data_IF_252049628530
#
_entry.id   IF_252049628530
#
_cell.length_a   1.000
_cell.length_b   1.000
_cell.length_c   1.000
_cell.angle_alpha   90.00
_cell.angle_beta   90.00
_cell.angle_gamma   90.00
#
_symmetry.space_group_name_H-M   'P 1'
#
loop_
_entity.id
_entity.type
_entity.pdbx_description
1 polymer ?
#
# COMPACT_ATOMS: atom_id res chain seq x y z
N UNK A 1 10.83 7.84 41.03
CA UNK A 1 11.72 8.57 40.34
C UNK A 1 11.00 7.89 38.67
N UNK A 2 10.46 8.17 38.04
CA UNK A 2 9.66 7.90 36.89
C UNK A 2 10.78 7.92 36.02
N UNK A 3 11.18 7.02 35.15
CA UNK A 3 12.20 6.84 34.43
C UNK A 3 11.12 7.58 33.06
N UNK A 4 12.33 8.81 32.32
CA UNK A 4 12.04 9.20 31.11
C UNK A 4 11.92 8.45 30.04
N UNK A 5 11.05 7.33 29.62
CA UNK A 5 11.34 6.57 28.42
C UNK A 5 11.87 7.32 27.64
N UNK A 6 12.98 7.26 26.52
CA UNK A 6 13.52 7.74 26.20
C UNK A 6 12.41 6.70 24.96
N UNK A 7 11.52 7.66 24.01
CA UNK A 7 10.96 7.22 22.46
C UNK A 7 11.88 6.50 21.43
N UNK A 8 12.28 5.48 21.87
CA UNK A 8 12.97 5.36 20.24
C UNK A 8 12.43 5.71 18.98
N UNK A 9 12.96 6.91 18.69
CA UNK A 9 12.79 7.70 17.60
C UNK A 9 13.69 6.79 16.35
N UNK A 10 12.24 6.03 16.12
CA UNK A 10 12.20 5.45 14.61
C UNK A 10 12.14 6.55 13.64
N UNK A 11 13.02 5.83 12.57
CA UNK A 11 13.15 6.85 11.52
C UNK A 11 11.80 7.43 10.83
N UNK A 12 11.67 8.56 10.26
CA UNK A 12 10.30 9.22 9.59
C UNK A 12 10.85 9.13 7.99
N UNK A 13 9.99 9.13 7.35
CA UNK A 13 9.80 9.20 5.62
C UNK A 13 10.00 10.80 5.26
N UNK A 14 10.30 11.08 4.60
CA UNK A 14 10.28 12.86 3.98
C UNK A 14 9.27 12.60 3.34
N UNK A 15 8.24 13.11 3.09
CA UNK A 15 6.56 13.52 2.60
C UNK A 15 7.01 14.45 1.41
N UNK A 16 6.63 14.21 0.34
CA UNK A 16 6.56 15.26 -0.83
C UNK A 16 5.07 14.42 -1.30
N UNK A 17 4.28 15.59 -2.08
CA UNK A 17 3.72 15.82 -2.84
C UNK A 17 4.15 15.87 -4.60
N UNK A 18 3.71 15.24 -5.52
CA UNK A 18 3.89 15.35 -6.70
C UNK A 18 2.75 15.07 -7.46
N UNK A 19 3.22 16.01 -8.73
CA UNK A 19 2.23 15.48 -10.20
C UNK A 19 3.41 14.67 -10.88
N UNK A 20 2.74 13.87 -11.59
CA UNK A 20 3.42 12.69 -12.13
C UNK A 20 2.63 13.01 -13.89
N UNK A 21 3.37 13.75 -15.03
CA UNK A 21 2.82 13.60 -16.21
C UNK A 21 2.80 12.41 -17.13
N UNK A 22 3.74 11.57 -16.64
CA UNK A 22 3.61 10.41 -17.14
C UNK A 22 2.37 9.53 -16.72
N UNK A 23 1.90 9.53 -15.22
CA UNK A 23 1.05 8.73 -14.78
C UNK A 23 -0.40 9.86 -15.32
N UNK A 24 -0.95 10.94 -15.93
CA UNK A 24 -1.70 11.17 -16.17
C UNK A 24 -1.83 11.05 -17.44
N UNK A 25 -0.97 11.24 -18.46
CA UNK A 25 -1.19 10.26 -19.80
C UNK A 25 -1.44 9.06 -19.82
N UNK A 26 -1.23 8.35 -18.86
CA UNK A 26 -1.67 6.47 -18.68
C UNK A 26 -2.83 6.76 -18.38
N UNK A 27 -3.58 7.41 -17.43
CA UNK A 27 -5.16 7.28 -16.89
C UNK A 27 -5.99 7.91 -18.07
N UNK A 28 -5.40 8.65 -19.32
CA UNK A 28 -6.06 9.19 -19.98
C UNK A 28 -6.25 8.06 -21.44
N UNK A 29 -5.03 7.28 -21.58
CA UNK A 29 -4.81 6.09 -22.36
C UNK A 29 -4.87 5.00 -21.92
N UNK A 30 -5.24 4.34 -21.04
CA UNK A 30 -5.34 3.36 -20.40
C UNK A 30 -5.86 2.31 -21.17
N UNK A 31 -7.65 2.74 -21.70
CA UNK A 31 -7.89 2.12 -22.64
C UNK A 31 -7.16 1.27 -23.82
N UNK A 32 -5.97 1.86 -24.40
CA UNK A 32 -4.72 1.59 -25.34
C UNK A 32 -4.29 0.71 -25.32
N UNK A 33 -3.89 0.11 -23.61
CA UNK A 33 -2.90 -0.92 -23.14
C UNK A 33 -3.78 -2.11 -22.27
N UNK A 34 -5.12 -2.19 -22.40
CA UNK A 34 -5.97 -2.99 -22.71
C UNK A 34 -5.23 -4.77 -22.57
N UNK A 35 -4.66 -4.83 -23.62
CA UNK A 35 -4.16 -6.09 -23.87
C UNK A 35 -3.19 -6.52 -23.00
N UNK A 36 -2.26 -5.71 -21.80
CA UNK A 36 -1.34 -5.99 -21.29
C UNK A 36 -2.02 -6.65 -19.85
N UNK A 37 -3.45 -6.40 -19.93
CA UNK A 37 -4.64 -7.36 -18.76
C UNK A 37 -4.08 -6.70 -17.12
N UNK A 38 -2.94 -6.21 -16.70
CA UNK A 38 -2.85 -5.53 -15.62
C UNK A 38 -2.42 -3.86 -15.74
N UNK A 39 -3.48 -3.14 -15.23
CA UNK A 39 -3.46 -1.76 -15.11
C UNK A 39 -2.31 -1.07 -14.20
N UNK A 40 -2.34 -2.07 -12.92
CA UNK A 40 -1.17 -1.22 -12.03
C UNK A 40 0.24 -1.25 -12.66
N UNK A 41 0.86 -2.19 -13.55
CA UNK A 41 2.05 -2.83 -14.22
C UNK A 41 2.18 -1.47 -15.03
N UNK A 42 0.65 -1.04 -15.78
CA UNK A 42 1.23 0.11 -16.77
C UNK A 42 1.48 1.42 -15.76
N UNK A 43 1.00 1.63 -14.95
CA UNK A 43 1.17 2.86 -14.05
C UNK A 43 2.95 2.83 -13.56
N UNK A 44 2.72 1.91 -13.27
CA UNK A 44 4.22 1.35 -12.90
C UNK A 44 5.61 2.16 -13.91
N UNK A 45 5.34 1.57 -15.12
CA UNK A 45 5.80 1.29 -15.68
C UNK A 45 5.82 2.81 -16.15
N UNK A 46 5.03 3.67 -16.69
CA UNK A 46 4.74 4.86 -16.99
C UNK A 46 5.48 5.59 -15.89
N UNK A 47 5.79 5.72 -14.62
CA UNK A 47 6.23 6.08 -13.62
C UNK A 47 8.08 6.32 -14.23
N UNK A 48 8.06 5.20 -14.74
CA UNK A 48 9.89 5.19 -15.40
C UNK A 48 10.08 5.99 -16.52
N UNK A 49 9.25 6.79 -16.96
CA UNK A 49 9.45 8.06 -17.87
C UNK A 49 9.79 9.13 -17.86
N UNK A 50 9.28 9.77 -16.75
CA UNK A 50 10.00 10.86 -15.58
C UNK A 50 10.91 10.56 -14.78
N UNK A 51 11.05 9.36 -14.08
CA UNK A 51 12.15 8.47 -13.30
C UNK A 51 12.64 7.21 -14.02
N UNK A 52 13.25 7.74 -15.09
CA UNK A 52 14.37 6.50 -15.38
C UNK A 52 15.32 5.80 -14.51
N UNK A 53 15.83 6.70 -13.44
CA UNK A 53 16.60 6.07 -12.25
C UNK A 53 15.64 4.76 -11.20
N UNK A 54 14.18 4.41 -11.78
CA UNK A 54 13.47 3.93 -10.88
C UNK A 54 13.23 2.83 -12.00
N UNK A 55 13.47 2.68 -13.03
CA UNK A 55 13.59 1.63 -14.01
C UNK A 55 13.78 0.27 -13.72
N UNK A 56 15.21 -0.36 -13.16
CA UNK A 56 15.06 -1.56 -12.94
C UNK A 56 14.46 -2.03 -11.37
N UNK A 57 14.51 -1.36 -10.86
CA UNK A 57 13.67 -1.31 -9.61
C UNK A 57 12.41 -1.53 -9.84
N UNK A 58 11.36 -1.24 -10.62
CA UNK A 58 10.11 -1.15 -11.72
C UNK A 58 10.04 -2.82 -11.88
N UNK A 59 10.82 -2.68 -13.16
CA UNK A 59 10.87 -4.07 -13.65
C UNK A 59 11.01 -5.14 -13.12
N UNK A 60 12.07 -5.21 -11.66
CA UNK A 60 12.23 -6.31 -10.99
C UNK A 60 10.63 -6.70 -10.49
N UNK A 61 10.07 -5.74 -9.60
CA UNK A 61 8.79 -5.85 -8.80
C UNK A 61 8.03 -6.23 -9.96
N UNK A 62 7.57 -6.19 -11.02
CA UNK A 62 6.69 -6.26 -12.24
C UNK A 62 7.40 -7.83 -12.38
N UNK A 63 8.50 -8.08 -12.45
CA UNK A 63 8.80 -9.85 -12.23
C UNK A 63 8.33 -10.43 -11.77
N UNK A 64 8.54 -9.87 -10.12
CA UNK A 64 8.49 -10.94 -8.72
C UNK A 64 6.73 -11.15 -9.02
N UNK A 65 5.91 -9.67 -8.74
CA UNK A 65 4.89 -9.94 -8.35
C UNK A 65 3.55 -10.34 -9.13
N UNK A 66 3.83 -9.52 -10.66
CA UNK A 66 3.17 -9.86 -12.04
C UNK A 66 3.76 -10.65 -12.65
N UNK A 67 3.60 -12.42 -12.43
CA UNK A 67 4.52 -13.05 -13.81
C UNK A 67 3.97 -12.81 -14.71
N UNK A 68 2.37 -12.90 -14.54
CA UNK A 68 1.13 -13.23 -15.66
C UNK A 68 1.50 -11.61 -16.98
N UNK A 69 1.72 -10.86 -16.94
CA UNK A 69 2.71 -9.73 -17.77
C UNK A 69 3.83 -9.81 -18.03
N UNK A 70 3.93 -10.21 -19.46
CA UNK A 70 4.91 -10.72 -20.49
C UNK A 70 5.10 -9.84 -21.35
N UNK A 71 6.33 -9.52 -21.58
CA UNK A 71 7.10 -9.27 -22.96
C UNK A 71 7.66 -7.28 -22.03
N UNK A 72 7.57 -7.29 -20.83
CA UNK A 72 7.61 -5.85 -20.08
C UNK A 72 8.10 -4.89 -20.99
N UNK A 73 9.23 -5.26 -21.45
CA UNK A 73 9.97 -4.49 -22.43
C UNK A 73 9.35 -3.72 -23.53
N UNK A 74 8.89 -4.49 -24.22
CA UNK A 74 7.91 -3.92 -25.46
C UNK A 74 6.98 -3.12 -24.67
N UNK A 75 6.19 -3.51 -23.96
CA UNK A 75 5.32 -2.39 -23.15
C UNK A 75 5.84 -1.27 -22.89
N UNK A 76 7.24 -1.20 -22.06
CA UNK A 76 7.80 -0.03 -21.85
C UNK A 76 8.33 0.87 -23.45
N UNK A 77 8.94 0.42 -24.11
CA UNK A 77 9.28 0.72 -25.52
C UNK A 77 8.09 1.60 -26.25
N UNK A 78 6.95 0.89 -26.11
CA UNK A 78 5.47 1.40 -26.51
C UNK A 78 5.19 2.83 -25.44
N UNK A 79 5.08 2.53 -24.46
CA UNK A 79 4.70 3.35 -23.43
C UNK A 79 5.87 4.20 -24.34
N UNK A 80 7.19 4.81 -24.61
CA UNK A 80 7.90 5.54 -24.05
C UNK A 80 8.26 6.20 -25.85
N UNK A 81 7.43 5.51 -26.70
CA UNK A 81 6.80 5.89 -28.21
C UNK A 81 5.79 6.71 -27.43
N UNK A 82 4.32 6.49 -27.51
CA UNK A 82 3.61 6.79 -27.23
C UNK A 82 3.38 8.32 -26.59
N UNK A 83 4.44 8.23 -25.28
CA UNK A 83 4.29 9.28 -24.71
C UNK A 83 5.63 10.67 -25.00
N UNK A 84 6.33 9.87 -25.62
CA UNK A 84 7.28 11.28 -26.01
C UNK A 84 6.86 12.14 -27.76
N UNK A 85 6.27 10.67 -28.36
CA UNK A 85 5.48 10.91 -30.09
C UNK A 85 4.20 12.18 -29.88
N UNK A 86 3.52 11.66 -29.20
CA UNK A 86 1.95 12.67 -29.55
C UNK A 86 1.88 14.08 -28.73
N UNK A 87 3.50 14.42 -28.62
CA UNK A 87 3.37 15.83 -27.67
C UNK A 87 2.75 16.42 -26.17
N UNK A 88 2.38 14.82 -25.53
CA UNK A 88 1.13 15.39 -24.51
C UNK A 88 1.66 16.03 -23.52
N UNK A 89 2.69 16.25 -23.00
CA UNK A 89 3.92 16.44 -22.13
C UNK A 89 3.34 18.31 -22.36
N UNK A 90 2.95 18.73 -23.33
CA UNK A 90 2.64 20.27 -23.31
C UNK A 90 1.05 20.25 -23.38
N UNK A 91 0.10 19.06 -23.11
CA UNK A 91 -1.40 19.35 -23.07
C UNK A 91 -1.35 19.03 -21.65
N UNK A 92 -0.72 18.18 -20.53
CA UNK A 92 -1.14 18.30 -19.45
C UNK A 92 -0.86 19.23 -18.32
N UNK A 93 -1.77 19.65 -18.10
CA UNK A 93 -1.96 21.15 -16.97
C UNK A 93 -2.10 20.04 -15.58
N UNK A 94 -1.05 20.40 -14.87
CA UNK A 94 -0.97 19.52 -13.45
C UNK A 94 -2.42 20.13 -12.95
N UNK A 95 -3.50 19.77 -12.19
CA UNK A 95 -4.38 19.74 -11.12
C UNK A 95 -3.52 20.60 -10.38
N UNK A 96 -3.30 22.10 -10.35
CA UNK A 96 -2.73 22.61 -9.15
C UNK A 96 -3.69 22.47 -8.04
N UNK A 97 -4.72 22.59 -7.68
CA UNK A 97 -5.98 22.49 -6.76
C UNK A 97 -5.62 21.26 -5.98
N UNK A 98 -5.58 19.83 -6.31
CA UNK A 98 -5.46 19.05 -5.49
C UNK A 98 -3.95 18.81 -5.18
N UNK A 99 -2.79 19.41 -5.43
CA UNK A 99 -1.83 19.80 -4.96
C UNK A 99 -1.35 20.54 -3.51
N UNK A 100 -2.58 21.76 -4.03
CA UNK A 100 -2.34 22.76 -2.80
C UNK A 100 -3.66 22.13 -1.50
N UNK A 101 -4.70 21.81 -2.17
CA UNK A 101 -5.04 20.57 -0.78
C UNK A 101 -4.16 19.74 -0.71
N UNK A 102 -3.53 18.48 -0.83
CA UNK A 102 -2.19 17.90 -0.24
C UNK A 102 -1.47 18.83 0.71
N UNK A 103 -0.98 20.00 0.36
CA UNK A 103 -0.01 20.82 0.89
C UNK A 103 -0.18 21.61 2.21
N UNK A 104 -1.81 21.78 1.95
CA UNK A 104 -2.07 22.20 3.52
C UNK A 104 -2.38 20.95 4.52
N UNK A 105 -2.59 20.02 3.58
CA UNK A 105 -2.79 18.42 4.51
C UNK A 105 -1.99 17.75 5.22
N UNK A 106 -0.23 18.09 4.45
CA UNK A 106 1.09 16.88 4.71
C UNK A 106 1.16 16.98 5.92
N UNK A 107 0.88 18.08 7.05
CA UNK A 107 1.14 17.57 8.52
C UNK A 107 0.41 16.95 9.32
N UNK A 108 -1.16 16.23 8.24
CA UNK A 108 -2.16 15.23 9.00
C UNK A 108 -1.19 14.27 8.24
N UNK A 109 -1.19 13.90 7.08
CA UNK A 109 -0.89 12.78 6.65
C UNK A 109 0.76 12.42 7.10
N UNK A 110 1.37 13.28 7.90
CA UNK A 110 2.86 12.76 8.33
C UNK A 110 2.42 12.44 9.45
N UNK A 111 1.04 13.30 10.66
CA UNK A 111 1.42 12.38 11.69
C UNK A 111 0.68 11.05 11.64
N UNK A 112 -0.25 10.85 10.69
CA UNK A 112 -1.08 9.68 10.55
C UNK A 112 -0.15 8.67 10.22
N UNK A 113 1.13 8.86 8.98
CA UNK A 113 1.93 7.71 8.99
C UNK A 113 3.39 7.54 10.01
N UNK A 114 3.45 8.51 10.96
CA UNK A 114 4.01 8.61 12.16
C UNK A 114 2.88 7.53 13.10
N UNK A 115 2.00 7.46 13.39
CA UNK A 115 1.55 6.96 14.10
C UNK A 115 1.51 5.50 13.77
N UNK A 116 1.26 4.68 12.41
CA UNK A 116 1.44 3.61 11.75
C UNK A 116 2.56 3.46 11.90
N UNK A 117 3.91 4.01 11.99
CA UNK A 117 5.49 3.22 12.26
C UNK A 117 5.42 3.54 13.66
N UNK A 118 4.82 4.00 14.59
CA UNK A 118 4.99 3.88 16.04
C UNK A 118 4.38 2.67 16.67
N UNK A 119 3.09 2.50 15.58
CA UNK A 119 2.08 1.36 16.13
C UNK A 119 2.83 0.00 15.57
N UNK A 120 3.28 -0.04 14.30
CA UNK A 120 3.44 -1.19 14.17
C UNK A 120 5.29 -1.96 14.71
N UNK A 121 5.80 -0.60 14.51
CA UNK A 121 7.02 -0.54 14.93
C UNK A 121 8.08 -1.59 13.85
N UNK A 122 7.82 -0.92 12.27
CA UNK A 122 9.21 -1.68 11.84
C UNK A 122 10.41 -1.41 11.91
N UNK A 123 11.55 -2.09 11.47
CA UNK A 123 13.18 -1.75 11.65
C UNK A 123 13.21 -1.05 11.09
N UNK A 124 13.93 -0.30 10.84
CA UNK A 124 14.76 1.05 10.38
C UNK A 124 15.03 1.21 8.80
N UNK A 125 15.69 -0.12 8.78
CA UNK A 125 15.58 -0.47 7.45
C UNK A 125 14.51 -1.05 6.30
N UNK A 126 13.37 -1.31 7.54
CA UNK A 126 11.84 -1.18 6.49
C UNK A 126 11.02 -0.47 6.54
N UNK A 127 11.64 0.56 6.73
CA UNK A 127 10.92 2.08 7.16
C UNK A 127 10.98 2.55 5.52
N UNK A 128 10.32 3.12 4.39
CA UNK A 128 11.13 3.66 3.59
C UNK A 128 11.48 5.74 3.81
N UNK A 129 12.57 5.75 3.31
CA UNK A 129 13.07 6.96 3.22
C UNK A 129 12.32 8.18 3.29
N UNK A 130 11.63 7.99 1.80
CA UNK A 130 10.94 8.90 1.27
C UNK A 130 9.16 8.20 0.66
N UNK A 131 8.13 8.99 1.14
CA UNK A 131 6.74 9.07 0.50
C UNK A 131 6.23 10.20 -0.11
N UNK A 132 6.45 9.60 -1.25
CA UNK A 132 5.29 10.73 -2.67
C UNK A 132 4.08 10.37 -2.55
N UNK A 133 3.56 11.50 -2.30
CA UNK A 133 1.81 11.68 -2.75
C UNK A 133 1.54 12.14 -3.99
N UNK A 134 0.84 11.18 -4.46
CA UNK A 134 0.39 11.58 -6.23
C UNK A 134 -1.01 11.69 -5.97
N UNK A 135 -1.70 12.62 -5.77
CA UNK A 135 -3.09 12.99 -6.15
C UNK A 135 -3.52 12.47 -6.98
N UNK A 136 -4.48 11.19 -6.60
CA UNK A 136 -5.10 10.22 -7.83
C UNK A 136 -6.56 11.07 -8.51
N UNK A 137 -6.86 11.99 -7.64
CA UNK A 137 -8.43 12.57 -8.21
C UNK A 137 -9.02 12.22 -9.82
N UNK A 138 -7.96 12.46 -10.71
CA UNK A 138 -7.66 12.83 -11.99
C UNK A 138 -7.29 11.18 -12.68
N UNK A 139 -6.71 10.27 -11.89
CA UNK A 139 -5.68 9.17 -12.15
C UNK A 139 -6.79 8.07 -12.07
N UNK A 140 -7.27 8.06 -11.03
CA UNK A 140 -8.01 6.66 -10.55
C UNK A 140 -9.77 6.99 -10.99
N UNK A 141 -10.45 5.98 -10.81
CA UNK A 141 -11.83 5.63 -11.39
C UNK A 141 -12.83 6.00 -10.40
N UNK A 142 -11.63 5.76 -9.17
CA UNK A 142 -13.14 6.32 -7.64
C UNK A 142 -12.12 7.08 -6.59
N UNK A 143 -12.62 7.34 -5.94
CA UNK A 143 -11.81 7.83 -4.53
C UNK A 143 -11.86 6.65 -3.49
N UNK A 144 -12.47 5.91 -3.72
CA UNK A 144 -12.28 4.27 -3.58
C UNK A 144 -10.78 3.66 -3.09
N UNK A 145 -10.46 3.91 -4.78
CA UNK A 145 -9.55 2.92 -5.41
C UNK A 145 -7.85 4.23 -4.48
N UNK A 146 -6.91 3.32 -4.17
CA UNK A 146 -5.33 3.67 -3.78
C UNK A 146 -4.82 2.84 -4.39
N UNK A 147 -3.47 3.18 -4.94
CA UNK A 147 -2.42 2.76 -5.39
C UNK A 147 -0.79 3.05 -4.72
N UNK A 148 -0.05 1.78 -4.33
CA UNK A 148 0.90 2.07 -3.40
C UNK A 148 2.16 1.34 -4.51
N UNK A 149 3.27 1.78 -5.16
CA UNK A 149 4.27 1.08 -5.13
C UNK A 149 5.58 1.52 -4.22
N UNK A 150 6.79 0.88 -3.85
CA UNK A 150 8.09 0.52 -3.69
C UNK A 150 9.05 0.36 -4.41
N UNK A 151 9.65 1.58 -4.49
CA UNK A 151 10.52 1.59 -5.55
C UNK A 151 12.26 1.95 -4.68
N UNK A 152 12.73 1.28 -4.52
CA UNK A 152 14.25 1.35 -3.83
C UNK A 152 13.61 1.98 -1.98
N UNK A 153 14.20 2.71 -1.67
CA UNK A 153 13.86 3.57 -0.34
C UNK A 153 12.68 4.52 -0.44
N UNK A 154 11.62 4.48 -1.68
CA UNK A 154 10.63 5.74 -1.93
C UNK A 154 9.34 4.39 -2.12
N UNK A 155 7.98 4.82 -1.02
CA UNK A 155 7.14 4.53 -1.53
C UNK A 155 6.46 5.81 -2.28
N UNK A 156 5.51 5.34 -3.35
CA UNK A 156 4.85 6.02 -3.98
C UNK A 156 3.34 6.10 -3.73
N UNK A 157 2.74 6.93 -3.59
CA UNK A 157 0.94 6.72 -3.14
C UNK A 157 0.26 7.45 -3.82
N UNK A 158 -0.83 6.61 -4.59
CA UNK A 158 -1.67 7.79 -5.37
C UNK A 158 -2.86 7.73 -4.37
N UNK A 159 -3.42 8.93 -3.92
CA UNK A 159 -4.37 9.17 -3.24
C UNK A 159 -5.29 10.23 -3.26
N UNK A 160 -6.50 10.09 -2.97
CA UNK A 160 -7.48 11.35 -3.58
C UNK A 160 -7.86 12.02 -2.69
N UNK A 161 -8.16 13.38 -2.97
CA UNK A 161 -8.09 14.61 -1.93
C UNK A 161 -9.48 13.74 -1.19
N UNK A 162 -10.45 13.33 -1.56
CA UNK A 162 -12.05 13.06 -0.73
C UNK A 162 -11.60 12.01 0.66
N UNK A 163 -10.45 11.60 0.29
CA UNK A 163 -10.31 10.17 1.24
C UNK A 163 -9.16 9.68 1.84
N UNK A 164 -8.54 10.80 2.65
CA UNK A 164 -7.04 10.69 2.61
C UNK A 164 -6.71 9.60 3.74
N UNK A 165 -7.99 8.63 3.74
CA UNK A 165 -7.65 7.37 4.65
C UNK A 165 -6.94 6.54 3.77
N UNK A 166 -7.07 6.32 2.56
CA UNK A 166 -6.34 5.66 1.70
C UNK A 166 -5.19 5.48 1.86
N UNK A 167 -4.42 6.79 1.92
CA UNK A 167 -3.02 7.39 2.03
C UNK A 167 -2.82 6.35 3.16
N UNK A 168 -3.37 6.00 4.23
CA UNK A 168 -2.94 5.13 5.30
C UNK A 168 -3.26 3.48 5.07
N UNK A 169 -3.81 3.21 4.57
CA UNK A 169 -4.26 1.63 3.93
C UNK A 169 -3.61 1.44 2.77
N UNK A 170 -2.66 2.68 1.77
CA UNK A 170 -1.82 2.21 0.82
C UNK A 170 0.01 2.38 1.46
N UNK A 171 -0.18 3.14 3.07
CA UNK A 171 0.82 3.14 3.15
C UNK A 171 1.11 1.79 4.31
N UNK A 172 0.49 1.28 4.84
CA UNK A 172 0.21 -0.02 5.27
C UNK A 172 0.78 -1.18 4.66
N UNK A 173 0.31 -1.24 3.15
CA UNK A 173 1.06 -2.07 2.08
C UNK A 173 2.29 -2.50 2.56
N UNK A 174 2.54 -1.25 2.36
CA UNK A 174 4.61 -1.41 2.68
C UNK A 174 5.38 -2.08 4.14
N UNK A 175 4.29 -2.20 4.63
CA UNK A 175 4.52 -2.41 6.21
C UNK A 175 4.38 -3.97 6.25
N UNK A 176 3.15 -4.21 5.51
CA UNK A 176 2.13 -5.78 6.26
C UNK A 176 2.86 -6.22 5.04
N UNK A 177 2.63 -6.36 3.78
CA UNK A 177 3.00 -7.42 2.68
C UNK A 177 4.36 -7.52 3.07
N UNK A 178 5.69 -7.20 3.10
CA UNK A 178 6.77 -7.82 3.30
C UNK A 178 6.77 -9.09 4.58
N UNK A 179 5.73 -8.67 5.36
CA UNK A 179 6.23 -9.60 6.89
C UNK A 179 5.24 -10.81 6.31
N UNK A 180 4.12 -10.64 5.66
CA UNK A 180 3.18 -12.00 5.07
C UNK A 180 4.34 -12.68 3.34
N UNK A 181 4.71 -11.77 2.91
CA UNK A 181 6.06 -12.83 2.01
C UNK A 181 7.01 -13.55 2.78
N UNK A 182 7.35 -12.70 3.91
CA UNK A 182 8.83 -13.30 4.46
C UNK A 182 8.37 -14.39 5.54
N UNK A 183 6.98 -14.63 5.68
CA UNK A 183 6.52 -15.57 6.80
C UNK A 183 5.46 -16.65 5.77
N UNK A 184 5.43 -16.20 4.17
CA UNK A 184 4.69 -17.38 3.18
C UNK A 184 4.08 -18.75 3.66
N UNK A 185 5.50 -19.42 4.26
CA UNK A 185 5.14 -20.57 4.37
C UNK A 185 4.85 -20.72 5.12
N UNK A 186 4.54 -19.71 6.71
CA UNK A 186 3.85 -20.65 7.97
C UNK A 186 2.76 -20.49 7.72
N UNK A 187 1.97 -19.39 6.60
CA UNK A 187 0.92 -18.72 6.34
C UNK A 187 0.03 -20.14 5.92
N UNK A 188 -1.48 -20.82 6.86
CA UNK A 188 -1.97 -21.98 5.84
C UNK A 188 -2.75 -21.03 4.84
N UNK A 189 -1.78 -21.08 3.89
CA UNK A 189 -2.91 -20.46 2.41
C UNK A 189 -4.06 -20.93 2.40
N UNK A 190 -4.23 -22.32 2.13
CA UNK A 190 -5.85 -23.01 1.97
C UNK A 190 -7.01 -22.46 3.41
N UNK A 191 -6.69 -22.67 4.69
CA UNK A 191 -7.02 -21.74 5.08
C UNK A 191 -7.51 -20.02 5.25
N UNK A 192 -6.83 -19.66 4.75
CA UNK A 192 -6.66 -18.26 4.76
C UNK A 192 -7.77 -17.43 3.50
N UNK A 193 -7.69 -18.61 2.14
CA UNK A 193 -8.94 -18.74 1.06
C UNK A 193 -9.65 -18.59 1.87
N UNK A 194 -10.31 -20.05 2.49
CA UNK A 194 -11.46 -20.73 2.93
C UNK A 194 -12.08 -19.71 3.47
N UNK A 195 -11.50 -19.07 4.62
CA UNK A 195 -12.05 -17.93 5.80
C UNK A 195 -12.29 -16.66 5.29
N UNK A 196 -11.94 -16.36 3.88
CA UNK A 196 -11.94 -15.22 3.04
C UNK A 196 -13.42 -15.20 2.90
N UNK A 197 -13.89 -13.24 2.96
CA UNK A 197 -15.30 -13.29 2.20
C UNK A 197 -15.21 -13.39 1.16
N UNK A 198 -16.35 -13.76 0.35
CA UNK A 198 -16.93 -13.62 -1.15
C UNK A 198 -16.42 -12.05 -1.85
N UNK A 199 -17.04 -11.25 -0.86
CA UNK A 199 -16.80 -9.95 -1.31
C UNK A 199 -15.20 -9.61 -1.86
N UNK A 200 -14.25 -10.00 -1.05
CA UNK A 200 -13.15 -9.96 -0.93
C UNK A 200 -12.10 -10.87 -2.54
N UNK A 201 -12.84 -12.23 -2.15
CA UNK A 201 -12.58 -12.57 -2.82
C UNK A 201 -12.88 -12.10 -5.14
N UNK A 202 -14.23 -12.07 -4.86
CA UNK A 202 -14.92 -11.94 -6.31
C UNK A 202 -15.50 -10.47 -6.62
N UNK A 203 -15.30 -9.45 -5.66
CA UNK A 203 -15.67 -7.86 -6.03
C UNK A 203 -14.49 -7.18 -5.97
N UNK A 204 -13.56 -7.25 -5.36
CA UNK A 204 -12.17 -6.60 -5.03
C UNK A 204 -11.21 -7.48 -5.76
N UNK A 205 -11.38 -8.54 -6.83
CA UNK A 205 -10.62 -9.01 -8.27
C UNK A 205 -9.29 -10.01 -7.14
N UNK A 206 -9.38 -9.86 -5.79
CA UNK A 206 -7.79 -11.40 -5.19
C UNK A 206 -7.87 -12.03 -5.53
N UNK A 207 -9.05 -13.42 -5.79
CA UNK A 207 -8.72 -14.20 -5.97
C UNK A 207 -9.15 -14.92 -4.89
N UNK A 208 -8.02 -16.40 -5.42
CA UNK A 208 -7.94 -16.72 -4.26
C UNK A 208 -6.87 -16.84 -4.09
N UNK A 209 -5.80 -15.71 -3.93
CA UNK A 209 -4.57 -15.53 -3.55
C UNK A 209 -4.36 -15.19 -2.27
N UNK A 210 -4.04 -15.88 -1.50
CA UNK A 210 -4.58 -16.17 0.07
C UNK A 210 -3.38 -15.07 0.91
N UNK A 211 -2.28 -14.54 0.43
CA UNK A 211 -1.19 -13.29 1.02
C UNK A 211 -1.94 -12.33 1.04
N UNK A 212 -2.42 -12.19 -0.10
CA UNK A 212 -3.15 -10.82 -0.34
C UNK A 212 -4.58 -10.38 -0.04
N UNK A 213 -5.34 -11.94 0.12
CA UNK A 213 -6.59 -11.70 1.12
C UNK A 213 -6.03 -11.60 2.68
N UNK A 214 -5.10 -11.93 2.97
CA UNK A 214 -4.83 -11.73 4.35
C UNK A 214 -4.39 -10.46 4.60
N UNK A 215 -3.15 -9.85 3.77
CA UNK A 215 -2.84 -8.64 3.46
C UNK A 215 -4.18 -7.35 3.66
N UNK A 216 -5.17 -7.36 2.70
CA UNK A 216 -6.34 -6.99 3.08
C UNK A 216 -7.13 -6.60 4.52
N UNK A 217 -7.62 -7.73 5.23
CA UNK A 217 -7.49 -8.19 5.81
C UNK A 217 -7.39 -7.50 7.29
N UNK A 218 -5.80 -7.98 7.12
CA UNK A 218 -4.56 -7.31 8.05
C UNK A 218 -5.14 -5.38 8.42
N UNK A 219 -4.96 -4.74 6.88
CA UNK A 219 -5.16 -3.47 6.94
C UNK A 219 -6.27 -3.21 7.37
N UNK A 220 -7.23 -3.78 6.66
CA UNK A 220 -8.54 -3.25 6.50
C UNK A 220 -9.27 -2.98 8.28
N UNK A 221 -8.75 -4.45 8.68
CA UNK A 221 -9.21 -4.47 10.39
C UNK A 221 -8.49 -3.36 11.66
N UNK A 222 -6.99 -3.11 11.11
CA UNK A 222 -6.83 -2.25 11.50
C UNK A 222 -7.30 -0.89 11.28
N UNK A 223 -7.32 -0.13 10.26
CA UNK A 223 -8.03 1.29 10.26
C UNK A 223 -9.61 0.94 10.66
N UNK A 224 -10.09 -0.16 10.29
CA UNK A 224 -11.88 0.19 10.86
C UNK A 224 -11.86 0.22 11.92
N UNK A 225 -11.13 -0.53 12.78
CA UNK A 225 -11.64 -1.36 14.08
C UNK A 225 -10.25 -0.83 15.29
N UNK A 226 -9.18 -0.84 15.41
CA UNK A 226 -7.99 -0.98 16.03
C UNK A 226 -7.54 0.97 16.38
N UNK A 227 -8.04 1.77 14.78
CA UNK A 227 -7.03 3.16 14.96
C UNK A 227 -8.74 4.07 15.72
N UNK A 228 -9.99 3.20 15.29
CA UNK A 228 -10.93 4.47 15.26
C UNK A 228 -11.87 3.89 16.40
N UNK A 229 -11.15 2.70 17.45
CA UNK A 229 -11.95 2.16 18.42
C UNK A 229 -13.69 2.36 18.60
N UNK A 230 -13.84 1.52 17.43
CA UNK A 230 -15.04 1.61 16.67
C UNK A 230 -15.51 -0.42 17.10
N UNK A 231 -15.68 -0.67 18.14
CA UNK A 231 -16.77 -1.40 18.59
C UNK A 231 -17.80 -1.78 17.62
N UNK A 232 -17.75 -2.24 16.56
CA UNK A 232 -19.24 -3.31 16.26
C UNK A 232 -19.11 -4.33 15.85
N UNK A 233 -19.27 -5.03 17.06
CA UNK A 233 -19.23 -6.17 17.12
C UNK A 233 -20.26 -7.03 15.98
N UNK A 234 -21.39 -6.74 15.25
CA UNK A 234 -22.14 -6.91 14.45
C UNK A 234 -21.86 -6.94 13.26
N UNK A 235 -20.80 -6.64 12.73
CA UNK A 235 -20.35 -6.05 11.86
C UNK A 235 -18.75 -7.43 11.09
N UNK A 236 -18.73 -8.16 12.45
CA UNK A 236 -17.67 -9.14 12.09
C UNK A 236 -18.31 -10.34 10.96
N UNK A 237 -18.81 -9.91 9.66
CA UNK A 237 -19.60 -10.62 8.97
C UNK A 237 -18.73 -12.00 8.37
N UNK A 238 -17.51 -12.08 8.67
CA UNK A 238 -16.23 -12.83 7.91
C UNK A 238 -15.28 -13.49 8.90
N UNK A 239 -15.36 -15.02 9.15
CA UNK A 239 -13.98 -15.56 10.33
C UNK A 239 -13.06 -15.07 9.62
N UNK A 240 -12.23 -14.97 8.48
CA UNK A 240 -10.86 -14.25 8.88
C UNK A 240 -10.28 -13.37 9.80
N UNK A 241 -11.88 -12.46 9.21
CA UNK A 241 -11.59 -10.82 9.78
C UNK A 241 -11.61 -10.76 11.54
N UNK A 242 -12.35 -11.86 12.15
CA UNK A 242 -12.50 -12.07 13.13
C UNK A 242 -10.87 -12.45 14.27
N UNK A 243 -10.40 -13.35 12.95
CA UNK A 243 -8.67 -13.79 13.50
C UNK A 243 -7.84 -13.00 13.27
N UNK A 244 -8.12 -12.37 12.66
CA UNK A 244 -7.08 -11.10 12.37
C UNK A 244 -6.94 -9.72 13.70
N UNK A 245 -8.92 -9.77 13.70
CA UNK A 245 -8.69 -8.75 15.17
C UNK A 245 -8.57 -8.95 16.13
N UNK A 246 -8.52 -10.46 16.48
CA UNK A 246 -8.07 -11.22 17.51
C UNK A 246 -7.08 -11.06 17.80
N UNK A 247 -5.95 -11.48 17.09
CA UNK A 247 -4.74 -11.05 16.60
C UNK A 247 -4.30 -9.25 17.18
N UNK A 248 -4.47 -8.36 16.57
CA UNK A 248 -4.87 -7.10 17.21
C UNK A 248 -4.93 -6.67 18.31
N UNK A 249 -6.18 -7.60 19.17
CA UNK A 249 -6.30 -7.57 20.33
C UNK A 249 -5.31 -8.27 21.63
N UNK A 250 -4.55 -9.29 20.83
CA UNK A 250 -3.68 -9.88 21.66
C UNK A 250 -2.62 -8.76 21.68
N UNK A 251 -1.86 -8.66 20.50
CA UNK A 251 -0.59 -7.87 19.96
C UNK A 251 -0.68 -6.07 21.16
N UNK A 252 -1.90 -5.35 20.83
CA UNK A 252 -2.17 -4.14 21.75
C UNK A 252 -2.41 -4.84 23.00
N UNK A 253 -2.64 -5.96 23.60
CA UNK A 253 -2.05 -6.40 25.38
C UNK A 253 -0.78 -6.80 25.53
N UNK A 254 -0.03 -7.50 24.52
CA UNK A 254 1.13 -7.23 25.12
C UNK A 254 2.07 -6.21 24.97
N UNK A 255 1.89 -5.52 23.89
CA UNK A 255 2.66 -4.10 24.06
C UNK A 255 2.46 -3.03 25.25
N UNK A 256 1.09 -3.51 25.93
CA UNK A 256 1.09 -2.47 27.06
C UNK A 256 2.61 -3.29 28.04
N UNK A 257 2.56 -4.44 27.78
CA UNK A 257 3.57 -5.20 29.05
C UNK A 257 5.21 -4.99 28.47
N UNK A 258 5.39 -4.75 26.86
CA UNK A 258 6.52 -4.62 26.29
C UNK A 258 6.55 -3.64 25.15
N UNK A 259 6.36 -2.47 25.66
CA UNK A 259 6.19 -1.51 24.46
C UNK A 259 7.02 -1.37 23.41
N UNK A 260 8.39 -2.17 23.15
CA UNK A 260 9.08 -2.45 22.72
C UNK A 260 9.03 -3.36 21.38
N UNK A 261 7.94 -4.29 21.52
CA UNK A 261 7.76 -5.27 20.81
C UNK A 261 6.91 -4.91 19.24
N UNK A 262 7.97 -5.57 18.00
CA UNK A 262 7.80 -5.20 16.59
C UNK A 262 6.21 -5.88 16.07
N UNK A 263 5.54 -5.49 15.07
CA UNK A 263 4.51 -6.20 14.90
C UNK A 263 4.74 -7.70 14.38
N UNK A 264 6.25 -7.53 13.27
CA UNK A 264 6.75 -8.68 12.33
C UNK A 264 6.77 -9.94 13.85
N UNK A 265 7.76 -9.65 14.74
CA UNK A 265 7.83 -10.39 15.63
C UNK A 265 6.80 -11.39 16.00
N UNK A 266 5.87 -10.22 17.18
CA UNK A 266 4.83 -10.72 17.35
C UNK A 266 3.89 -12.11 16.63
N UNK A 267 3.64 -11.19 15.05
CA UNK A 267 3.00 -12.13 13.91
C UNK A 267 3.86 -13.49 13.65
N UNK A 268 4.52 -13.61 13.93
CA UNK A 268 5.93 -15.11 13.71
C UNK A 268 5.51 -15.72 14.54
N UNK A 269 5.00 -14.88 15.23
CA UNK A 269 4.83 -16.25 16.86
C UNK A 269 3.75 -16.87 16.99
N UNK A 270 2.51 -15.93 16.50
CA UNK A 270 1.27 -15.83 16.92
C UNK A 270 0.67 -16.62 15.58
N UNK A 271 0.97 -16.62 14.17
CA UNK A 271 0.15 -16.98 13.32
C UNK A 271 0.03 -18.32 12.87
N UNK A 272 0.99 -19.39 13.80
CA UNK A 272 0.23 -20.56 13.69
C UNK A 272 -0.51 -21.35 14.52
N UNK A 273 -0.48 -20.40 15.82
CA UNK A 273 -1.09 -20.36 16.86
C UNK A 273 -3.16 -19.95 16.38
N UNK A 274 -2.85 -18.59 15.40
CA UNK A 274 -4.01 -18.08 15.16
C UNK A 274 -4.92 -19.25 14.06
N UNK A 275 -4.23 -20.11 13.47
CA UNK A 275 -4.83 -20.58 12.32
C UNK A 275 -4.66 -21.90 12.71
N UNK A 276 -4.12 -22.36 14.08
CA UNK A 276 -4.33 -23.81 14.74
C UNK A 276 -6.00 -24.44 14.66
#
# INVERSE_FOLDING_TARGET
MEGIETKENLPQPRLEIRQEKSLEFIAQSIHSYEDVGDEEAVFMLALTLEHPEWKDDILEQIKKHKPHVKDVGKILERLEKDYFSSGWQSQIQPNAEDAIWWTEHLPEAKMRITNLISYFRPSADEIAKKVVIIPSDRLLPSKETGQSFHIGDTTVIMSHTENPMNLEHEFLHGIINPITEELAGEIPQEKVVALASEKLKKGEEYGEHALSLLNEELIRTYNEFIENEKLNIAIINNELREIVYQLYQRFNKERKTNPKIKFKDFFAREIKSLFG
#
